data_IF_714607641768
#
_entry.id   IF_714607641768
#
_cell.length_a   1.000
_cell.length_b   1.000
_cell.length_c   1.000
_cell.angle_alpha   90.00
_cell.angle_beta   90.00
_cell.angle_gamma   90.00
#
_symmetry.space_group_name_H-M   'P 1'
#
loop_
_entity.id
_entity.type
_entity.pdbx_description
1 polymer ?
#
# COMPACT_ATOMS: atom_id res chain seq x y z
N UNK A 1 -2.53 -13.13 17.39
CA UNK A 1 -2.71 -12.78 15.84
C UNK A 1 -2.62 -11.45 15.47
N UNK A 2 -1.51 -11.02 14.44
CA UNK A 2 -1.47 -9.96 14.53
C UNK A 2 -2.08 -8.97 13.18
N UNK A 3 -2.92 -7.95 13.55
CA UNK A 3 -3.83 -7.85 12.74
C UNK A 3 -3.40 -7.23 11.42
N UNK A 4 -3.77 -7.61 9.53
CA UNK A 4 -3.86 -7.48 8.73
C UNK A 4 -4.15 -6.08 8.09
N UNK A 5 -4.04 -5.23 7.79
CA UNK A 5 -4.93 -3.69 6.57
C UNK A 5 -3.97 -3.99 5.20
N UNK A 6 -5.27 -3.62 4.43
CA UNK A 6 -4.54 -3.73 2.85
C UNK A 6 -4.80 -2.18 2.24
N UNK A 7 -4.14 -2.01 1.70
CA UNK A 7 -4.00 -0.53 1.17
C UNK A 7 -4.27 -0.73 -0.78
N UNK A 8 -5.39 0.27 -0.98
CA UNK A 8 -5.86 0.15 -2.13
C UNK A 8 -5.49 1.22 -2.87
N UNK A 9 -5.16 1.86 -3.86
CA UNK A 9 -5.56 2.86 -4.49
C UNK A 9 -6.60 2.51 -5.52
N UNK A 10 -7.83 3.69 -5.74
CA UNK A 10 -8.68 3.35 -6.81
C UNK A 10 -8.87 4.64 -7.54
N UNK A 11 -9.19 4.38 -9.06
CA UNK A 11 -8.63 5.52 -9.97
C UNK A 11 -7.40 5.49 -10.40
N UNK A 12 -7.25 6.75 -11.05
CA UNK A 12 -5.77 7.00 -11.77
C UNK A 12 -5.22 7.89 -10.63
N UNK A 13 -3.88 7.27 -10.76
CA UNK A 13 -2.55 8.01 -10.14
C UNK A 13 -2.88 9.26 -9.58
N UNK A 14 -3.08 9.71 -8.78
CA UNK A 14 -2.50 11.56 -8.05
C UNK A 14 -1.67 11.80 -7.55
N UNK A 15 -0.93 13.16 -8.01
CA UNK A 15 0.07 13.35 -7.09
C UNK A 15 -0.25 13.54 -5.73
N UNK A 16 1.01 13.17 -5.02
CA UNK A 16 1.01 12.81 -3.26
C UNK A 16 0.36 11.45 -2.65
N UNK A 17 -0.56 10.76 -3.50
CA UNK A 17 -0.70 9.53 -2.97
C UNK A 17 0.25 8.55 -2.28
N UNK A 18 1.46 8.68 -2.83
CA UNK A 18 2.46 8.01 -2.31
C UNK A 18 2.93 8.04 -1.06
N UNK A 19 2.78 9.57 -0.67
CA UNK A 19 3.02 10.01 0.43
C UNK A 19 1.76 9.86 1.40
N UNK A 20 0.65 9.43 1.12
CA UNK A 20 -0.84 8.65 1.62
C UNK A 20 -0.21 7.18 2.02
N UNK A 21 0.59 6.56 1.19
CA UNK A 21 0.70 5.53 1.22
C UNK A 21 1.83 4.88 2.33
N UNK A 22 2.85 5.80 2.05
CA UNK A 22 3.49 5.69 2.67
C UNK A 22 3.57 5.87 4.78
N UNK A 23 3.02 7.45 4.72
CA UNK A 23 2.39 7.30 6.32
C UNK A 23 1.33 6.89 7.02
N UNK A 24 0.27 5.92 6.03
CA UNK A 24 -0.31 4.84 6.57
C UNK A 24 0.27 3.65 6.40
N UNK A 25 0.89 2.86 5.92
CA UNK A 25 2.10 1.85 6.18
C UNK A 25 2.92 2.18 7.69
N UNK A 26 3.08 3.17 7.53
CA UNK A 26 4.47 3.39 8.55
C UNK A 26 3.62 3.48 9.85
N UNK A 27 2.27 3.89 10.15
CA UNK A 27 1.39 4.86 10.88
C UNK A 27 0.96 2.88 11.76
N UNK A 28 0.46 2.60 10.60
CA UNK A 28 0.14 0.75 10.45
C UNK A 28 0.78 0.02 11.43
N UNK A 29 2.33 -0.46 10.56
CA UNK A 29 3.72 -0.96 10.97
C UNK A 29 3.81 -0.38 12.62
N UNK A 30 3.90 0.89 13.20
CA UNK A 30 4.35 1.32 14.40
C UNK A 30 3.04 0.96 15.66
N UNK A 31 1.87 0.58 15.04
CA UNK A 31 0.69 -0.17 16.05
C UNK A 31 0.75 -1.92 15.97
N UNK A 32 1.74 -2.28 15.50
CA UNK A 32 2.22 -3.59 15.50
C UNK A 32 1.62 -4.28 14.45
N UNK A 33 1.12 -3.75 13.15
CA UNK A 33 -0.29 -4.61 12.53
C UNK A 33 1.15 -5.06 11.22
N UNK A 34 0.65 -5.63 10.39
CA UNK A 34 1.01 -5.99 8.96
C UNK A 34 0.14 -5.09 7.55
N UNK A 35 0.77 -4.90 6.74
CA UNK A 35 0.22 -4.14 5.56
C UNK A 35 0.72 -4.53 4.23
N UNK A 36 -0.29 -4.86 3.54
CA UNK A 36 -0.31 -5.22 2.55
C UNK A 36 -0.78 -4.19 1.25
N UNK A 37 -0.13 -3.94 0.61
CA UNK A 37 -0.34 -2.83 -0.60
C UNK A 37 -0.97 -3.94 -2.22
N UNK A 38 -2.53 -3.35 -2.22
CA UNK A 38 -3.10 -4.30 -3.71
C UNK A 38 -2.34 -3.23 -4.92
N UNK A 39 -1.61 -4.16 -6.04
CA UNK A 39 -1.37 -3.56 -7.22
C UNK A 39 -2.39 -3.51 -8.29
N UNK A 40 -2.56 -2.56 -8.93
CA UNK A 40 -3.72 -2.85 -10.07
C UNK A 40 -4.82 -2.56 -9.88
N UNK A 41 -5.31 -1.71 -8.73
CA UNK A 41 -6.65 -1.34 -8.16
C UNK A 41 -7.42 -2.40 -8.27
N UNK A 42 -8.92 -1.98 -7.90
CA UNK A 42 -9.71 -2.76 -7.67
C UNK A 42 -9.93 -4.23 -8.66
N UNK A 43 -9.16 -4.16 -10.38
CA UNK A 43 -9.44 -5.11 -11.19
C UNK A 43 -8.75 -6.07 -10.30
N UNK A 44 -7.90 -5.80 -9.88
CA UNK A 44 -6.92 -6.82 -9.52
C UNK A 44 -7.46 -7.57 -8.17
N UNK A 45 -7.76 -6.91 -7.54
CA UNK A 45 -8.15 -7.34 -6.09
C UNK A 45 -9.58 -8.60 -6.62
N UNK A 46 -10.75 -8.02 -7.03
CA UNK A 46 -11.79 -8.44 -7.77
C UNK A 46 -11.18 -10.18 -8.69
N UNK A 47 -10.01 -9.95 -9.26
CA UNK A 47 -9.40 -11.06 -10.02
C UNK A 47 -8.84 -12.12 -8.94
N UNK A 48 -8.83 -11.58 -7.63
CA UNK A 48 -8.01 -13.08 -6.49
C UNK A 48 -6.77 -12.81 -7.13
N UNK A 49 -6.22 -12.09 -7.94
CA UNK A 49 -4.79 -11.81 -8.15
C UNK A 49 -3.56 -11.69 -7.03
N UNK A 50 -3.30 -13.10 -6.32
CA UNK A 50 -2.48 -12.83 -5.28
C UNK A 50 -1.07 -12.74 -5.54
N UNK A 51 -0.61 -12.66 -6.64
CA UNK A 51 0.47 -11.92 -7.01
C UNK A 51 0.36 -10.50 -7.05
N UNK A 52 -0.76 -9.80 -6.92
CA UNK A 52 -0.91 -8.56 -6.76
C UNK A 52 -0.49 -7.82 -5.26
N UNK A 53 -0.80 -9.02 -4.29
CA UNK A 53 -0.60 -8.44 -3.40
C UNK A 53 1.02 -8.44 -2.55
N UNK A 54 1.56 -7.00 -2.13
CA UNK A 54 3.10 -6.58 -2.35
C UNK A 54 2.84 -6.43 -0.45
N UNK A 55 3.84 -7.33 0.35
CA UNK A 55 4.37 -6.66 1.87
C UNK A 55 4.60 -4.93 1.63
N UNK A 56 4.26 -4.00 2.50
CA UNK A 56 4.54 -2.74 2.73
C UNK A 56 5.45 -2.92 4.00
N UNK A 57 6.43 -2.65 3.87
CA UNK A 57 7.78 -2.40 5.12
C UNK A 57 8.11 -0.98 5.04
N UNK A 58 8.77 -0.87 6.61
CA UNK A 58 9.37 0.62 6.61
C UNK A 58 10.55 1.10 5.27
N UNK A 59 10.90 -0.26 4.50
CA UNK A 59 11.89 0.52 4.24
C UNK A 59 11.81 0.69 2.32
N UNK A 60 10.75 -0.63 2.36
CA UNK A 60 9.96 -0.10 0.35
C UNK A 60 9.07 1.11 0.95
N UNK A 61 8.70 1.78 1.79
CA UNK A 61 7.45 2.70 2.06
C UNK A 61 8.58 4.32 2.05
N UNK A 62 9.61 4.68 3.08
CA UNK A 62 9.80 5.45 3.49
C UNK A 62 10.15 6.52 2.43
N UNK A 63 10.74 6.21 0.83
CA UNK A 63 10.99 7.23 0.16
C UNK A 63 10.22 7.46 -1.17
N UNK A 64 8.91 6.51 -1.19
CA UNK A 64 7.70 6.38 -2.31
C UNK A 64 7.35 8.17 -2.47
N UNK A 65 7.26 8.65 -1.49
CA UNK A 65 6.61 9.97 -1.14
C UNK A 65 7.57 11.01 -2.43
N UNK A 66 8.43 11.10 -3.33
CA UNK A 66 9.28 11.35 -4.01
C UNK A 66 8.91 10.82 -5.25
N UNK A 67 8.35 9.72 -5.50
CA UNK A 67 8.13 9.24 -6.67
C UNK A 67 6.37 9.77 -6.98
N UNK A 68 6.40 10.01 -8.51
CA UNK A 68 5.36 9.47 -9.11
C UNK A 68 4.40 8.33 -9.34
N UNK A 69 2.95 8.12 -9.75
CA UNK A 69 2.37 7.34 -9.44
C UNK A 69 1.42 6.63 -8.42
N UNK A 70 1.12 5.46 -8.40
CA UNK A 70 0.84 4.63 -7.13
C UNK A 70 1.53 3.32 -6.81
#
# INVERSE_FOLDING_TARGET
MKETIAIIVGGGPAPGINGVISAATIEAIKKGKKVIGIVGGFKSLFAGDKKKALELTFDNVSKIHITGGS
#
